data_IF_775533878613
#
_entry.id   IF_775533878613
#
_cell.length_a   1.000
_cell.length_b   1.000
_cell.length_c   1.000
_cell.angle_alpha   90.00
_cell.angle_beta   90.00
_cell.angle_gamma   90.00
#
_symmetry.space_group_name_H-M   'P 1'
#
loop_
_entity.id
_entity.type
_entity.pdbx_description
1 polymer ?
#
# COMPACT_ATOMS: atom_id res chain seq x y z
N UNK A 1 -5.47 -18.50 2.09
CA UNK A 1 -5.32 -18.03 3.35
C UNK A 1 -4.16 -18.50 4.01
N UNK A 2 -4.37 -19.87 4.14
CA UNK A 2 -3.24 -20.90 4.78
C UNK A 2 -1.93 -20.68 4.42
N UNK A 3 -1.78 -20.46 3.31
CA UNK A 3 -0.39 -20.18 2.51
C UNK A 3 -0.01 -19.39 3.08
N UNK A 4 -0.21 -18.06 3.82
CA UNK A 4 0.23 -17.12 4.16
C UNK A 4 0.01 -17.18 5.46
N UNK A 5 -1.15 -17.19 5.71
CA UNK A 5 -1.59 -17.11 7.59
C UNK A 5 -1.44 -18.28 8.43
N UNK A 6 -0.91 -18.39 9.79
CA UNK A 6 -1.00 -19.08 10.62
C UNK A 6 -2.53 -19.40 11.03
N UNK A 7 -3.55 -20.80 10.80
CA UNK A 7 -4.53 -20.73 11.14
C UNK A 7 -4.76 -21.38 12.67
N UNK A 8 -3.19 -21.40 13.18
CA UNK A 8 -3.08 -22.01 14.65
C UNK A 8 -2.83 -20.96 15.31
N UNK A 9 -2.09 -19.91 15.19
CA UNK A 9 -1.91 -18.60 15.85
C UNK A 9 -0.54 -18.01 16.24
N UNK A 10 -0.07 -16.90 16.07
CA UNK A 10 1.66 -16.55 16.40
C UNK A 10 1.05 -14.81 16.16
N UNK A 11 2.52 -14.63 16.87
CA UNK A 11 2.36 -13.44 17.36
C UNK A 11 2.90 -11.94 16.22
N UNK A 12 3.03 -12.55 14.90
CA UNK A 12 3.47 -11.71 14.15
C UNK A 12 2.00 -10.83 13.60
N UNK A 13 2.05 -9.81 12.63
CA UNK A 13 1.61 -9.10 11.94
C UNK A 13 0.38 -9.92 11.42
N UNK A 14 -1.28 -9.92 11.76
CA UNK A 14 -2.17 -10.80 11.13
C UNK A 14 -1.76 -12.08 10.96
N UNK A 15 -1.33 -12.84 12.02
CA UNK A 15 -0.85 -14.61 11.85
C UNK A 15 0.26 -14.53 10.69
N UNK A 16 1.13 -13.45 9.89
CA UNK A 16 1.52 -13.93 8.53
C UNK A 16 2.42 -14.88 9.35
N UNK A 17 3.00 -15.73 8.18
CA UNK A 17 4.03 -16.87 8.32
C UNK A 17 5.48 -15.85 8.84
N UNK A 18 6.56 -16.31 9.14
CA UNK A 18 7.86 -15.67 8.65
C UNK A 18 8.99 -16.65 8.74
N UNK A 19 10.25 -16.82 8.74
CA UNK A 19 11.15 -17.37 8.43
C UNK A 19 11.43 -18.63 9.93
N UNK A 20 10.98 -18.03 10.72
CA UNK A 20 10.96 -19.45 11.91
C UNK A 20 9.60 -20.21 12.07
N UNK A 21 8.36 -19.70 11.18
CA UNK A 21 7.19 -20.18 11.45
C UNK A 21 6.17 -20.40 10.13
N UNK A 22 7.43 -20.57 9.10
CA UNK A 22 6.72 -20.95 7.85
C UNK A 22 6.15 -22.43 7.47
N UNK A 23 4.95 -22.65 7.11
CA UNK A 23 4.23 -23.86 6.63
C UNK A 23 5.39 -25.08 6.13
N UNK A 24 5.59 -26.45 7.00
CA UNK A 24 6.46 -26.98 6.44
C UNK A 24 5.74 -27.68 5.38
N UNK A 25 5.27 -27.06 4.02
CA UNK A 25 5.17 -28.26 3.11
C UNK A 25 6.03 -29.33 2.90
N UNK A 26 5.29 -30.66 2.36
CA UNK A 26 6.16 -31.68 2.21
C UNK A 26 6.47 -31.35 0.43
N UNK A 27 7.66 -31.17 0.76
CA UNK A 27 8.27 -30.83 -0.90
C UNK A 27 8.77 -29.69 -1.14
N UNK A 28 8.90 -28.61 0.11
CA UNK A 28 9.69 -27.87 -0.13
C UNK A 28 9.34 -26.28 -0.75
N UNK A 29 8.20 -26.32 -1.49
CA UNK A 29 7.92 -25.02 -2.54
C UNK A 29 7.94 -23.84 -1.56
N UNK A 30 7.64 -23.72 -0.55
CA UNK A 30 7.19 -22.26 0.20
C UNK A 30 7.92 -22.44 1.22
N UNK A 31 9.30 -22.07 1.70
CA UNK A 31 10.55 -21.88 2.88
C UNK A 31 10.14 -20.78 3.04
N UNK A 32 9.59 -20.10 4.08
CA UNK A 32 9.85 -18.35 4.60
C UNK A 32 11.24 -18.02 4.83
N UNK A 33 11.88 -17.48 3.99
CA UNK A 33 13.33 -17.38 4.33
C UNK A 33 13.12 -15.60 4.99
N UNK A 34 12.40 -14.82 4.88
CA UNK A 34 12.00 -13.58 5.38
C UNK A 34 11.13 -13.53 6.42
N UNK A 35 11.11 -12.98 7.26
CA UNK A 35 10.43 -12.45 8.33
C UNK A 35 8.92 -12.01 8.12
N UNK A 36 7.83 -12.46 8.94
CA UNK A 36 6.54 -11.24 8.69
C UNK A 36 7.04 -9.79 8.94
N UNK A 37 6.43 -9.51 8.13
CA UNK A 37 6.82 -7.79 8.36
C UNK A 37 6.04 -6.98 9.71
N UNK A 38 6.96 -6.03 9.99
CA UNK A 38 6.45 -5.50 11.50
C UNK A 38 5.35 -3.62 10.64
N UNK A 39 4.16 -4.20 11.65
CA UNK A 39 3.31 -3.33 11.28
C UNK A 39 2.53 -3.34 12.52
N UNK A 40 1.63 -1.68 12.57
CA UNK A 40 0.70 -1.68 13.56
C UNK A 40 -0.57 -1.84 12.70
N UNK A 41 -1.22 -3.35 12.82
CA UNK A 41 -3.10 -3.48 12.77
C UNK A 41 -4.09 -2.28 12.92
N UNK A 42 -4.57 -1.54 11.87
CA UNK A 42 -5.68 -0.77 12.05
C UNK A 42 -6.66 -2.20 12.60
N UNK A 43 -7.77 -1.68 13.67
CA UNK A 43 -8.92 -3.13 13.76
C UNK A 43 -10.55 -2.20 13.58
N UNK A 44 -10.55 -3.09 12.10
CA UNK A 44 -11.93 -3.30 11.51
C UNK A 44 -12.75 -3.59 12.37
N UNK A 45 -13.64 -2.94 12.53
CA UNK A 45 -15.58 -3.18 12.88
C UNK A 45 -15.85 -3.68 12.51
N UNK A 46 -16.60 -4.93 11.61
CA UNK A 46 -17.32 -5.16 10.61
C UNK A 46 -19.27 -4.87 10.95
N UNK A 47 -18.63 -4.83 12.40
CA UNK A 47 -20.45 -4.76 12.64
C UNK A 47 -20.91 -3.51 12.83
N UNK A 48 -20.10 -2.41 13.11
CA UNK A 48 -20.34 -1.03 13.56
C UNK A 48 -20.03 0.01 11.63
N UNK A 49 -19.51 -0.90 11.15
CA UNK A 49 -18.30 -0.58 9.47
C UNK A 49 -17.05 0.80 10.37
N UNK A 50 -17.39 1.05 11.57
CA UNK A 50 -15.53 1.79 12.20
C UNK A 50 -14.25 0.73 11.56
N UNK A 51 -13.19 1.31 11.34
CA UNK A 51 -12.00 1.02 10.79
C UNK A 51 -12.18 0.74 9.48
N UNK A 52 -12.65 1.12 8.85
CA UNK A 52 -12.74 1.75 7.13
C UNK A 52 -11.40 2.06 7.01
N UNK A 53 -9.77 1.42 6.41
CA UNK A 53 -8.69 2.15 5.96
C UNK A 53 -9.16 3.58 5.39
N UNK A 54 -8.27 4.54 5.66
CA UNK A 54 -8.80 6.18 5.11
C UNK A 54 -7.45 6.62 5.81
N UNK A 55 -7.32 8.00 5.00
CA UNK A 55 -5.72 8.70 5.16
C UNK A 55 -5.55 9.17 6.58
N UNK A 56 -7.02 8.69 7.59
CA UNK A 56 -6.72 9.00 8.82
C UNK A 56 -6.07 7.88 9.57
N UNK A 57 -6.82 6.46 9.17
CA UNK A 57 -6.71 5.18 10.29
C UNK A 57 -6.75 4.81 9.10
N UNK A 58 -5.53 3.98 9.43
CA UNK A 58 -4.80 2.27 8.60
C UNK A 58 -3.66 1.57 9.23
N UNK A 59 -3.22 1.16 8.64
CA UNK A 59 -2.24 0.01 8.88
C UNK A 59 -1.31 0.79 8.87
N UNK A 60 -0.20 1.40 9.73
CA UNK A 60 1.13 1.53 9.66
C UNK A 60 2.32 0.39 9.83
N UNK A 61 2.45 0.28 8.33
CA UNK A 61 4.15 -0.63 7.99
C UNK A 61 4.94 -0.19 8.35
N UNK A 62 6.14 -0.72 9.09
CA UNK A 62 7.45 -0.24 9.50
C UNK A 62 8.37 -0.94 8.52
N UNK A 63 8.32 -1.98 8.46
CA UNK A 63 9.36 -2.92 7.31
C UNK A 63 8.89 -4.03 7.63
N UNK A 64 9.69 -4.28 6.31
CA UNK A 64 9.83 -6.11 5.67
C UNK A 64 8.38 -6.46 5.24
N UNK A 65 7.71 -5.67 4.43
CA UNK A 65 7.04 -6.55 3.54
C UNK A 65 7.12 -6.42 2.44
N UNK A 66 7.89 -5.77 1.89
CA UNK A 66 8.16 -6.51 0.03
C UNK A 66 9.16 -7.46 0.53
N UNK A 67 10.24 -7.76 1.36
CA UNK A 67 10.88 -8.69 1.40
C UNK A 67 10.38 -10.14 2.29
N UNK A 68 8.54 -9.99 2.72
CA UNK A 68 8.11 -11.09 2.95
C UNK A 68 7.42 -11.45 1.51
N UNK A 69 7.19 -10.69 0.29
CA UNK A 69 6.04 -10.48 -0.35
C UNK A 69 7.70 -11.75 -1.54
N UNK A 70 8.81 -11.00 -1.78
CA UNK A 70 9.97 -12.07 -1.92
C UNK A 70 9.52 -13.33 -1.66
N UNK A 71 9.49 -13.97 -0.52
CA UNK A 71 9.48 -15.60 -0.57
C UNK A 71 9.09 -16.26 -1.63
N UNK A 72 7.64 -15.37 -2.20
CA UNK A 72 6.65 -16.18 -3.59
C UNK A 72 7.45 -15.41 -4.31
N UNK A 73 7.27 -14.16 -4.46
CA UNK A 73 8.22 -13.28 -5.77
C UNK A 73 9.30 -13.06 -5.52
N UNK A 74 10.15 -14.11 -5.57
CA UNK A 74 11.35 -13.54 -5.73
C UNK A 74 12.25 -12.98 -7.28
N UNK A 75 11.46 -12.91 -8.06
CA UNK A 75 11.88 -12.41 -9.29
C UNK A 75 11.28 -11.03 -9.86
N UNK A 76 10.33 -10.76 -8.65
CA UNK A 76 10.19 -9.22 -8.29
C UNK A 76 10.59 -8.17 -7.42
N UNK A 77 10.89 -8.94 -6.12
CA UNK A 77 11.87 -8.54 -5.22
C UNK A 77 13.32 -9.11 -5.31
N UNK A 78 14.43 -8.11 -5.64
CA UNK A 78 15.84 -8.40 -5.66
C UNK A 78 16.04 -7.18 -5.82
N UNK A 79 17.11 -6.53 -5.05
CA UNK A 79 17.96 -5.71 -4.95
C UNK A 79 18.98 -5.31 -6.18
N UNK A 80 19.03 -4.54 -7.61
CA UNK A 80 19.46 -4.62 -8.76
C UNK A 80 18.58 -5.34 -9.78
N UNK A 81 17.59 -5.98 -9.52
CA UNK A 81 16.86 -6.70 -10.66
C UNK A 81 16.37 -5.84 -11.30
N UNK A 82 16.79 -6.06 -13.26
CA UNK A 82 16.39 -5.38 -13.67
C UNK A 82 15.06 -5.72 -14.35
N UNK A 83 13.81 -6.59 -14.02
CA UNK A 83 13.06 -6.82 -14.04
C UNK A 83 11.98 -6.27 -13.67
N UNK A 84 12.02 -5.02 -12.45
CA UNK A 84 11.01 -4.57 -12.03
C UNK A 84 11.19 -3.30 -12.08
N UNK A 85 10.17 -2.29 -12.26
CA UNK A 85 10.75 -0.65 -12.23
C UNK A 85 10.47 0.13 -11.38
N UNK A 86 10.28 -0.59 -9.82
CA UNK A 86 10.42 0.35 -8.66
C UNK A 86 11.12 -0.28 -7.90
N UNK A 87 11.90 -0.09 -6.98
CA UNK A 87 12.95 -0.57 -5.58
C UNK A 87 11.98 -0.74 -4.84
N UNK A 88 11.17 -1.34 -4.65
CA UNK A 88 10.50 -2.09 -3.58
C UNK A 88 11.24 -2.35 -2.21
N UNK A 89 11.28 -2.07 -0.87
CA UNK A 89 12.14 -2.06 0.16
C UNK A 89 13.34 -0.79 0.50
N UNK A 90 13.44 -0.18 -0.91
CA UNK A 90 14.62 0.26 -0.59
C UNK A 90 13.88 1.99 -0.04
N UNK A 91 14.53 3.04 0.31
CA UNK A 91 14.72 4.64 0.40
C UNK A 91 13.73 5.18 -0.53
N UNK A 92 12.91 6.35 -0.46
CA UNK A 92 12.64 7.04 -1.43
C UNK A 92 13.44 7.92 -1.74
N UNK A 93 14.37 8.13 -0.54
CA UNK A 93 15.07 9.70 -0.72
C UNK A 93 14.01 10.87 -1.04
N UNK A 94 15.39 12.24 -0.31
CA UNK A 94 14.34 13.28 -0.36
C UNK A 94 13.48 13.79 -1.36
N UNK A 95 13.46 13.61 -2.65
CA UNK A 95 13.06 14.00 -3.91
C UNK A 95 11.85 13.23 -3.78
N UNK A 96 11.52 12.28 -3.85
CA UNK A 96 10.04 11.21 -3.79
C UNK A 96 9.50 11.91 -2.54
N UNK A 97 9.96 11.86 -1.17
CA UNK A 97 9.60 12.16 -0.22
C UNK A 97 9.20 13.58 -0.37
N UNK A 98 9.81 14.17 -0.67
CA UNK A 98 9.02 15.76 -0.91
C UNK A 98 8.19 15.89 -1.85
N UNK A 99 7.82 14.85 -2.88
CA UNK A 99 6.39 15.55 -4.11
C UNK A 99 5.28 14.63 -3.31
N UNK A 100 5.89 13.44 -2.80
CA UNK A 100 4.94 12.62 -1.73
C UNK A 100 3.97 13.86 -1.22
N UNK A 101 4.92 14.89 -0.35
CA UNK A 101 4.28 15.67 0.65
C UNK A 101 3.47 16.39 0.04
N UNK A 102 3.80 17.55 -0.76
CA UNK A 102 3.69 18.58 -1.51
C UNK A 102 2.30 18.19 -2.81
N UNK A 103 2.07 16.49 -3.07
CA UNK A 103 1.06 16.42 -4.03
C UNK A 103 -0.30 16.28 -3.14
N UNK A 104 -1.08 16.75 -3.33
CA UNK A 104 -2.91 16.88 -2.84
C UNK A 104 -3.54 16.21 -4.29
N UNK A 105 -3.54 16.70 -5.66
CA UNK A 105 -4.51 15.78 -6.31
C UNK A 105 -3.55 16.47 -7.85
N UNK A 106 -4.08 16.01 -8.66
CA UNK A 106 -4.00 16.53 -10.36
C UNK A 106 -4.34 17.86 -10.00
N UNK A 107 -5.00 18.31 -9.30
CA UNK A 107 -4.98 19.69 -9.86
C UNK A 107 -4.31 20.68 -8.79
N UNK A 108 -3.80 20.26 -7.76
CA UNK A 108 -3.06 20.78 -6.44
C UNK A 108 -1.78 19.95 -6.72
N UNK A 109 -0.44 20.03 -7.28
CA UNK A 109 0.67 19.15 -7.02
C UNK A 109 1.43 19.76 -5.84
N UNK A 110 1.14 21.05 -5.14
CA UNK A 110 2.66 21.66 -4.43
C UNK A 110 1.59 21.90 -3.10
N UNK A 111 0.22 22.15 -2.95
CA UNK A 111 -0.46 21.99 -1.92
C UNK A 111 -0.44 21.76 -0.53
N UNK A 112 0.24 19.99 -0.34
CA UNK A 112 0.27 19.55 0.82
C UNK A 112 1.30 19.96 1.63
N UNK A 113 1.00 19.23 2.96
CA UNK A 113 2.12 19.35 3.85
C UNK A 113 2.62 18.11 4.54
N UNK A 114 3.09 17.70 4.76
CA UNK A 114 4.52 16.59 5.41
C UNK A 114 3.32 16.30 6.40
N UNK A 115 3.13 16.74 7.70
CA UNK A 115 2.30 16.59 8.45
C UNK A 115 1.14 15.76 8.30
N UNK A 116 0.45 16.06 7.23
CA UNK A 116 -1.06 15.55 6.80
C UNK A 116 -1.74 14.88 5.34
N UNK A 117 -0.14 14.90 4.96
CA UNK A 117 -0.07 14.34 3.29
C UNK A 117 0.00 12.71 3.38
N UNK A 118 0.03 12.10 4.20
CA UNK A 118 -0.26 10.73 4.31
C UNK A 118 -1.77 10.36 3.24
N UNK A 119 -1.26 9.31 2.12
CA UNK A 119 -2.75 8.95 1.33
C UNK A 119 -3.04 7.12 1.89
N UNK A 120 -3.55 7.12 2.31
CA UNK A 120 -3.81 4.86 2.60
C UNK A 120 -4.58 4.52 0.94
N UNK A 121 -4.38 5.01 0.24
CA UNK A 121 -4.19 4.58 -1.65
C UNK A 121 -2.75 4.06 -1.46
N UNK A 122 -1.39 5.01 -1.02
CA UNK A 122 -0.78 4.83 -1.46
C UNK A 122 0.43 4.46 -0.44
N UNK A 123 -0.01 3.61 0.61
CA UNK A 123 0.55 3.79 1.75
C UNK A 123 2.25 3.14 1.62
N UNK A 124 2.91 3.08 2.71
CA UNK A 124 4.55 3.45 2.55
C UNK A 124 5.32 2.48 3.71
N UNK A 125 6.11 2.04 4.08
CA UNK A 125 7.04 2.09 5.13
C UNK A 125 7.72 3.23 6.12
N UNK A 126 7.24 3.05 7.18
CA UNK A 126 8.19 4.41 7.83
C UNK A 126 8.91 3.61 8.62
N UNK A 127 10.07 3.62 8.32
CA UNK A 127 11.20 3.10 9.08
C UNK A 127 11.61 3.25 10.44
N UNK A 128 11.10 4.93 10.70
CA UNK A 128 11.59 5.14 12.48
C UNK A 128 10.14 5.14 12.80
N UNK A 129 8.75 4.28 12.55
CA UNK A 129 7.81 4.26 13.56
C UNK A 129 8.11 3.46 14.53
N UNK A 130 7.75 4.12 15.59
CA UNK A 130 7.48 3.26 17.02
C UNK A 130 6.29 3.02 16.94
N UNK A 131 6.45 1.27 16.68
CA UNK A 131 4.70 0.43 16.68
C UNK A 131 4.76 -0.07 18.04
N UNK A 132 4.84 0.32 19.19
CA UNK A 132 4.78 0.66 20.63
C UNK A 132 3.94 2.01 21.00
N UNK A 133 4.27 3.15 20.18
CA UNK A 133 3.63 4.55 20.89
C UNK A 133 2.57 4.86 19.41
N UNK A 134 2.99 4.59 18.44
CA UNK A 134 2.24 4.98 17.15
C UNK A 134 0.91 4.76 17.44
N UNK A 135 -0.28 5.85 16.92
CA UNK A 135 -1.71 5.63 16.58
C UNK A 135 -1.87 5.38 15.40
N UNK A 136 -2.66 4.10 15.08
CA UNK A 136 -3.21 3.77 13.86
C UNK A 136 -4.25 4.49 13.28
N UNK A 137 -5.49 5.42 14.00
CA UNK A 137 -6.28 6.04 14.19
C UNK A 137 -6.00 7.40 13.49
N UNK A 138 -4.77 8.15 13.76
CA UNK A 138 -4.61 9.51 13.83
C UNK A 138 -2.86 9.35 13.36
N UNK A 139 -2.81 8.73 12.24
CA UNK A 139 -1.01 8.79 11.65
C UNK A 139 -1.68 9.63 10.34
N UNK A 140 -1.21 10.57 10.18
CA UNK A 140 -1.46 11.65 8.85
C UNK A 140 -0.38 11.99 8.18
N UNK A 141 1.16 11.91 9.11
CA UNK A 141 2.15 12.29 8.33
C UNK A 141 2.28 11.46 7.28
N UNK A 142 2.91 12.23 6.24
CA UNK A 142 3.69 11.42 5.21
C UNK A 142 5.26 11.30 5.31
N UNK A 143 6.23 10.62 4.01
CA UNK A 143 7.55 9.75 4.04
C UNK A 143 8.07 10.97 4.58
N UNK A 144 9.32 10.52 5.38
CA UNK A 144 10.45 11.25 5.43
C UNK A 144 11.34 10.26 3.97
N UNK A 145 12.53 11.05 4.10
CA UNK A 145 13.72 9.92 3.14
C UNK A 145 14.23 8.64 3.20
N UNK A 146 14.14 8.45 4.00
CA UNK A 146 14.13 7.23 5.05
C UNK A 146 13.35 5.79 4.35
N UNK A 147 12.11 6.42 4.40
CA UNK A 147 10.99 5.58 4.03
C UNK A 147 10.89 5.16 2.81
N UNK A 148 10.38 4.08 2.89
CA UNK A 148 10.72 3.42 1.45
C UNK A 148 8.89 2.38 1.01
N UNK A 149 9.17 2.71 -0.54
CA UNK A 149 8.22 2.24 -1.34
C UNK A 149 8.03 0.77 -0.92
N UNK A 150 6.95 -0.44 -0.56
CA UNK A 150 6.95 -1.55 -0.77
C UNK A 150 5.89 -1.60 -1.46
N UNK A 151 5.76 -3.26 -1.60
CA UNK A 151 4.90 -3.68 -2.69
C UNK A 151 3.52 -3.56 -2.35
N UNK A 152 3.09 -3.36 -1.38
CA UNK A 152 1.58 -2.63 -0.69
C UNK A 152 1.02 -0.97 -0.95
N UNK A 153 2.26 -0.97 -1.84
CA UNK A 153 1.89 0.84 -1.88
C UNK A 153 0.96 0.74 -3.12
N UNK A 154 1.74 0.03 -4.13
CA UNK A 154 0.71 -0.14 -5.66
C UNK A 154 -0.57 -1.02 -5.68
N UNK A 155 0.19 -2.27 -4.66
CA UNK A 155 -0.62 -3.88 -4.85
C UNK A 155 -1.32 -4.18 -3.86
N UNK A 156 -2.23 -4.83 -3.63
CA UNK A 156 -3.32 -5.39 -2.95
C UNK A 156 -2.78 -6.80 -2.58
N UNK A 157 -2.72 -7.39 -1.54
CA UNK A 157 -2.14 -8.80 -0.93
C UNK A 157 -3.56 -9.91 -1.16
N UNK A 158 -4.52 -9.46 -1.72
CA UNK A 158 -5.94 -9.90 -1.25
C UNK A 158 -6.51 -9.23 -2.83
N UNK A 159 -7.79 -10.27 -2.89
CA UNK A 159 -8.34 -9.65 -4.22
C UNK A 159 -8.08 -8.12 -4.59
N UNK A 160 -8.32 -7.76 -5.91
CA UNK A 160 -8.34 -6.53 -6.22
C UNK A 160 -9.46 -6.59 -7.79
N UNK A 161 -10.12 -5.82 -8.03
CA UNK A 161 -11.18 -5.43 -8.90
C UNK A 161 -10.26 -5.06 -10.28
N UNK A 162 -8.94 -4.74 -10.34
CA UNK A 162 -7.99 -3.83 -11.18
C UNK A 162 -6.78 -5.29 -11.19
N UNK A 163 -6.55 -5.09 -12.78
CA UNK A 163 -5.07 -6.13 -13.01
C UNK A 163 -4.28 -6.09 -12.39
N UNK A 164 -3.41 -6.94 -12.10
CA UNK A 164 -2.08 -7.65 -11.41
C UNK A 164 -2.22 -6.98 -9.97
N UNK A 165 -3.65 -7.16 -9.44
CA UNK A 165 -3.33 -7.20 -7.58
C UNK A 165 -3.52 -5.68 -7.24
N UNK A 166 -3.78 -4.68 -8.48
CA UNK A 166 -3.24 -2.70 -8.44
C UNK A 166 -4.49 -2.25 -7.31
N UNK A 167 -4.19 -1.30 -6.75
CA UNK A 167 -5.12 -0.53 -5.52
C UNK A 167 -6.07 -0.26 -6.54
N UNK A 168 -5.30 0.44 -7.73
CA UNK A 168 -6.43 0.85 -9.37
C UNK A 168 -5.67 0.39 -10.17
N UNK A 169 -6.55 0.61 -11.39
CA UNK A 169 -5.97 0.08 -12.84
C UNK A 169 -4.86 1.13 -13.61
N UNK A 170 -3.59 0.50 -13.59
CA UNK A 170 -2.26 0.99 -13.86
C UNK A 170 -2.50 1.27 -15.53
N UNK A 171 -3.05 0.70 -16.04
CA UNK A 171 -3.59 0.99 -17.65
C UNK A 171 -4.15 2.43 -17.87
N UNK A 172 -4.89 3.11 -16.57
CA UNK A 172 -5.64 4.18 -16.90
C UNK A 172 -5.07 5.14 -16.29
N UNK A 173 -5.37 6.39 -17.50
CA UNK A 173 -4.89 7.29 -17.26
C UNK A 173 -5.77 8.27 -15.87
N UNK A 174 -6.74 8.11 -16.00
CA UNK A 174 -7.82 8.77 -14.67
C UNK A 174 -8.36 7.67 -13.85
N UNK A 175 -8.45 7.77 -12.68
CA UNK A 175 -8.83 7.03 -11.87
C UNK A 175 -10.52 6.57 -11.69
N UNK A 176 -11.06 7.96 -12.10
CA UNK A 176 -12.54 7.20 -12.70
C UNK A 176 -13.07 6.57 -13.47
N UNK A 177 -12.01 6.20 -14.60
CA UNK A 177 -12.26 5.47 -15.77
C UNK A 177 -11.98 4.37 -15.50
N UNK A 178 -10.84 3.93 -14.20
CA UNK A 178 -10.00 2.74 -13.69
C UNK A 178 -11.30 2.41 -12.94
N UNK A 179 -12.42 2.66 -12.55
CA UNK A 179 -13.31 2.59 -11.88
C UNK A 179 -14.37 1.38 -12.44
N UNK A 180 -13.88 -0.12 -11.97
CA UNK A 180 -14.82 -0.93 -12.44
C UNK A 180 -16.68 -0.71 -12.20
N UNK A 181 -16.83 -0.09 -11.07
CA UNK A 181 -18.23 -0.07 -10.42
C UNK A 181 -18.65 1.27 -9.79
N UNK A 182 -19.77 1.70 -10.47
CA UNK A 182 -20.77 2.28 -10.51
C UNK A 182 -21.49 1.82 -9.55
N UNK A 183 -22.73 2.88 -8.81
CA UNK A 183 -23.88 1.83 -8.49
C UNK A 183 -24.38 1.51 -9.64
N UNK A 184 -24.26 1.92 -10.62
CA UNK A 184 -25.35 1.13 -12.36
C UNK A 184 -24.60 -0.19 -12.61
N UNK A 185 -23.51 -0.52 -12.13
CA UNK A 185 -23.08 -1.82 -12.19
C UNK A 185 -23.27 -2.80 -11.16
N UNK A 186 -23.58 -2.24 -9.91
CA UNK A 186 -24.47 -3.05 -8.79
C UNK A 186 -23.39 -2.67 -7.37
N UNK A 187 -22.67 -1.90 -7.90
CA UNK A 187 -21.41 -1.93 -6.05
C UNK A 187 -22.85 -1.09 -5.69
N UNK A 188 -22.02 -1.09 -4.05
CA UNK A 188 -22.33 -0.52 -2.78
C UNK A 188 -22.01 0.54 -2.44
N UNK A 189 -22.10 1.35 -1.73
CA UNK A 189 -21.37 2.24 -0.77
C UNK A 189 -20.55 2.56 -0.67
N UNK A 190 -20.73 1.07 0.45
CA UNK A 190 -19.27 0.75 1.07
C UNK A 190 -18.47 -0.13 0.32
N UNK A 191 -19.15 -0.60 -0.82
CA UNK A 191 -17.37 -1.41 -1.92
C UNK A 191 -16.68 -0.58 -2.42
N UNK A 192 -17.53 1.28 -2.93
CA UNK A 192 -16.90 2.37 -3.18
C UNK A 192 -15.88 2.87 -2.21
N UNK A 193 -16.58 2.87 -0.86
CA UNK A 193 -16.19 3.35 0.29
C UNK A 193 -14.69 2.70 0.69
N UNK A 194 -14.86 1.56 0.86
CA UNK A 194 -13.75 0.24 0.88
C UNK A 194 -12.65 0.45 -0.64
N UNK A 195 -13.01 0.05 -1.31
CA UNK A 195 -12.24 0.16 -2.47
C UNK A 195 -11.32 1.73 -2.43
N UNK A 196 -12.05 2.68 -2.48
CA UNK A 196 -10.90 4.25 -2.43
C UNK A 196 -11.02 4.88 -1.03
N UNK A 197 -11.15 3.87 0.43
CA UNK A 197 -10.62 4.16 1.47
C UNK A 197 -11.67 5.87 2.00
N UNK A 198 -12.95 5.90 1.49
CA UNK A 198 -13.53 6.83 1.32
C UNK A 198 -12.94 8.28 0.99
N UNK A 199 -11.83 7.87 0.21
CA UNK A 199 -12.03 9.28 -0.74
C UNK A 199 -12.71 9.63 -2.09
N UNK A 200 -12.98 10.75 -2.25
CA UNK A 200 -13.70 11.68 -3.40
C UNK A 200 -12.35 11.76 -3.93
N UNK A 201 -12.67 11.49 -5.49
CA UNK A 201 -12.03 11.43 -6.85
C UNK A 201 -12.11 12.72 -7.27
N UNK A 202 -11.56 13.48 -7.68
CA UNK A 202 -11.82 15.02 -8.81
C UNK A 202 -11.97 14.02 -10.05
N UNK A 203 -12.96 14.20 -10.79
CA UNK A 203 -12.95 13.54 -11.95
C UNK A 203 -11.74 13.80 -13.25
N UNK A 204 -10.70 14.56 -13.07
CA UNK A 204 -9.49 14.96 -13.50
C UNK A 204 -8.24 14.28 -12.87
N UNK A 205 -8.44 13.50 -11.44
CA UNK A 205 -7.81 12.94 -10.87
C UNK A 205 -7.16 11.70 -11.56
N UNK A 206 -5.52 12.29 -11.94
CA UNK A 206 -4.66 10.98 -12.68
C UNK A 206 -4.35 10.02 -11.79
N UNK A 207 -3.83 8.52 -12.41
CA UNK A 207 -3.10 7.65 -11.75
C UNK A 207 -2.09 8.36 -10.38
N UNK A 208 -2.42 7.56 -8.88
CA UNK A 208 -1.55 7.86 -7.74
C UNK A 208 -0.29 7.60 -8.12
N UNK A 209 0.29 7.19 -9.37
CA UNK A 209 1.78 7.62 -9.53
C UNK A 209 2.42 9.09 -9.04
N UNK A 210 1.55 9.89 -9.40
CA UNK A 210 2.22 10.92 -9.19
C UNK A 210 2.15 11.60 -7.68
N UNK A 211 1.95 10.75 -7.04
CA UNK A 211 1.99 10.97 -5.26
C UNK A 211 3.82 10.94 -5.27
N UNK A 212 4.27 10.01 -6.10
CA UNK A 212 5.77 10.01 -6.43
C UNK A 212 5.98 10.46 -7.33
N UNK A 213 5.73 10.97 -8.33
CA UNK A 213 6.77 11.32 -9.55
C UNK A 213 6.12 12.34 -9.94
N UNK A 214 5.16 13.31 -9.84
CA UNK A 214 4.96 14.75 -10.02
C UNK A 214 4.72 14.88 -11.93
N UNK A 215 4.02 13.97 -11.83
CA UNK A 215 3.83 14.36 -13.52
C UNK A 215 2.44 14.84 -13.71
N UNK A 216 2.04 15.20 -14.33
CA UNK A 216 0.65 15.48 -14.62
C UNK A 216 0.28 15.76 -16.20
N UNK A 217 -1.08 16.13 -16.91
CA UNK A 217 -1.68 15.97 -18.06
C UNK A 217 -0.57 16.99 -18.82
N UNK A 218 -0.26 16.47 -19.89
CA UNK A 218 0.53 17.09 -20.86
C UNK A 218 2.08 16.96 -20.55
N UNK A 219 2.69 16.47 -19.45
CA UNK A 219 4.21 15.77 -19.18
C UNK A 219 4.32 14.93 -19.77
N UNK A 220 5.81 14.79 -20.05
CA UNK A 220 6.25 13.53 -20.94
C UNK A 220 6.22 12.44 -20.20
N UNK A 221 5.45 11.44 -20.85
CA UNK A 221 6.39 10.20 -20.41
C UNK A 221 7.47 9.67 -19.44
N UNK A 222 7.73 9.13 -18.66
CA UNK A 222 9.62 8.73 -18.02
C UNK A 222 10.23 8.14 -19.61
#
# INVERSE_FOLDING_TARGET
>A
CTSCHDPHGNTNFRLLYGSALGPIYPGGRYNFTADAPLAKGNSRNTTSGSGIENDVQHTVYKSGMSEWCGNCHANMYSVGNTNHVHPAGEAMGSSIAAVYNAYVSSDDLTGGDALTSYRGLVPFEDVDADLATVSSTNYTAGPESSDQVMCLTCHRAHASPFPDAGRWDFGETFLVEAHPASEAEGATVDDLANMWYNYTLPTNQRSLCNKCHAKDFGDAPF
#
